data_IF_874568978266
#
_entry.id   IF_874568978266
#
_cell.length_a   1.000
_cell.length_b   1.000
_cell.length_c   1.000
_cell.angle_alpha   90.00
_cell.angle_beta   90.00
_cell.angle_gamma   90.00
#
_symmetry.space_group_name_H-M   'P 1'
#
loop_
_entity.id
_entity.type
_entity.pdbx_description
1 polymer ?
#
# COMPACT_ATOMS: atom_id res chain seq x y z
N UNK A 1 -4.05 -11.07 8.88
CA UNK A 1 -4.40 -10.85 7.90
C UNK A 1 -4.55 -12.41 7.36
N UNK A 2 -5.61 -13.39 6.57
CA UNK A 2 -5.44 -14.47 5.90
C UNK A 2 -6.15 -14.41 4.35
N UNK A 3 -5.35 -14.43 4.01
CA UNK A 3 -5.81 -13.95 1.98
C UNK A 3 -5.97 -15.55 1.76
N UNK A 4 -6.91 -16.01 0.68
CA UNK A 4 -7.60 -16.67 -0.09
C UNK A 4 -7.80 -16.25 -1.92
N UNK A 5 -6.85 -16.98 -2.59
CA UNK A 5 -6.78 -16.80 -3.95
C UNK A 5 -7.51 -17.93 -4.03
N UNK A 6 -8.27 -18.11 -5.55
CA UNK A 6 -8.47 -19.17 -6.28
C UNK A 6 -8.80 -19.17 -7.86
N UNK A 7 -7.91 -19.85 -8.86
CA UNK A 7 -8.37 -19.99 -10.10
C UNK A 7 -7.80 -18.24 -10.73
N UNK A 8 -7.02 -17.41 -9.91
CA UNK A 8 -6.53 -16.19 -10.29
C UNK A 8 -6.07 -16.19 -11.69
N UNK A 9 -6.99 -14.90 -12.39
CA UNK A 9 -6.02 -14.72 -14.04
C UNK A 9 -5.83 -13.26 -13.91
N UNK A 10 -5.07 -13.14 -14.48
CA UNK A 10 -4.68 -11.33 -15.15
C UNK A 10 -4.38 -11.53 -16.16
N UNK A 11 -5.44 -10.69 -17.36
CA UNK A 11 -4.58 -10.43 -18.47
C UNK A 11 -5.10 -8.72 -18.94
N UNK A 12 -3.59 -8.17 -19.38
CA UNK A 12 -3.90 -7.02 -20.16
C UNK A 12 -3.35 -7.07 -21.66
N UNK A 13 -5.01 -6.82 -22.30
CA UNK A 13 -5.05 -7.13 -23.58
C UNK A 13 -4.75 -8.97 -24.24
N UNK A 14 -3.82 -9.30 -24.94
CA UNK A 14 -3.54 -10.32 -25.23
C UNK A 14 -2.32 -11.17 -24.08
N UNK A 15 -1.62 -10.45 -23.35
CA UNK A 15 -1.08 -10.45 -22.67
C UNK A 15 -1.56 -11.24 -21.24
N UNK A 16 -0.80 -12.71 -20.95
CA UNK A 16 -1.22 -13.28 -19.55
C UNK A 16 -0.26 -13.32 -19.17
N UNK A 17 -0.54 -12.16 -17.55
CA UNK A 17 0.25 -12.00 -16.54
C UNK A 17 0.27 -12.72 -15.26
N UNK A 18 -0.82 -13.34 -14.93
CA UNK A 18 -1.24 -14.45 -14.39
C UNK A 18 -1.93 -15.27 -14.52
N UNK A 19 -1.89 -16.18 -13.89
CA UNK A 19 -2.19 -18.13 -14.80
C UNK A 19 -2.57 -18.87 -14.02
N UNK A 20 -3.83 -18.96 -13.48
CA UNK A 20 -4.11 -19.63 -12.87
C UNK A 20 -3.69 -19.72 -11.36
N UNK A 21 -3.61 -18.70 -11.16
CA UNK A 21 -3.02 -18.76 -9.71
C UNK A 21 -4.16 -18.95 -8.40
N UNK A 22 -3.65 -20.24 -7.60
CA UNK A 22 -4.34 -20.81 -6.50
C UNK A 22 -3.76 -20.60 -5.19
N UNK A 23 -3.91 -20.00 -4.28
CA UNK A 23 -3.22 -19.62 -2.87
C UNK A 23 -3.93 -19.22 -1.35
N UNK A 24 -3.44 -19.79 -0.77
CA UNK A 24 -3.90 -19.32 0.83
C UNK A 24 -2.97 -19.29 1.64
N UNK A 25 -2.67 -17.78 2.13
CA UNK A 25 -1.78 -17.47 2.46
C UNK A 25 -2.12 -16.84 4.25
N UNK A 26 -2.43 -17.65 4.91
CA UNK A 26 -2.65 -17.41 5.92
C UNK A 26 -1.80 -16.39 7.04
N UNK A 27 -2.48 -15.87 8.50
CA UNK A 27 -1.67 -15.16 9.35
C UNK A 27 -0.20 -15.17 9.70
N UNK A 28 0.88 -13.92 8.79
CA UNK A 28 1.98 -14.37 8.82
C UNK A 28 2.80 -13.17 8.35
N UNK A 29 3.91 -13.71 8.12
CA UNK A 29 4.83 -12.51 7.21
C UNK A 29 5.25 -13.22 6.19
N UNK A 30 5.35 -13.04 4.81
CA UNK A 30 5.47 -13.77 3.71
C UNK A 30 5.98 -12.76 2.36
N UNK A 31 7.22 -13.59 2.09
CA UNK A 31 8.17 -13.13 0.59
C UNK A 31 7.89 -13.64 -0.26
N UNK A 32 7.35 -12.53 -1.49
CA UNK A 32 7.37 -13.08 -2.58
C UNK A 32 8.35 -13.15 -3.15
N UNK A 33 8.51 -14.59 -3.87
CA UNK A 33 10.07 -14.85 -4.62
C UNK A 33 9.64 -14.63 -6.16
N UNK A 34 10.61 -14.31 -7.07
CA UNK A 34 10.35 -14.79 -8.47
C UNK A 34 10.94 -13.93 -9.29
N UNK A 35 11.33 -14.13 -10.74
CA UNK A 35 11.80 -13.00 -11.64
C UNK A 35 11.30 -12.07 -12.36
N UNK A 36 11.54 -10.59 -12.72
CA UNK A 36 11.05 -9.52 -13.14
C UNK A 36 10.33 -9.92 -14.26
N UNK A 37 9.05 -9.83 -14.34
CA UNK A 37 8.28 -9.77 -15.13
C UNK A 37 7.08 -11.10 -14.55
N UNK A 38 7.71 -11.64 -13.67
CA UNK A 38 6.64 -13.07 -12.95
C UNK A 38 5.44 -12.55 -12.56
N UNK A 39 4.76 -11.24 -12.51
CA UNK A 39 3.51 -11.40 -12.43
C UNK A 39 3.41 -10.58 -10.80
N UNK A 40 4.68 -10.05 -9.87
CA UNK A 40 4.71 -9.98 -8.58
C UNK A 40 4.18 -8.56 -8.39
N UNK A 41 4.05 -8.14 -8.79
CA UNK A 41 3.52 -6.52 -8.49
C UNK A 41 2.06 -6.52 -9.04
N UNK A 42 1.63 -7.15 -10.43
CA UNK A 42 0.10 -7.26 -10.77
C UNK A 42 -0.61 -7.84 -9.41
N UNK A 43 -0.26 -8.96 -8.97
CA UNK A 43 -0.71 -9.44 -7.61
C UNK A 43 -0.72 -8.76 -6.43
N UNK A 44 0.36 -7.91 -5.94
CA UNK A 44 0.21 -7.09 -5.07
C UNK A 44 -0.91 -6.25 -5.45
N UNK A 45 -0.97 -5.47 -6.65
CA UNK A 45 -1.63 -4.61 -7.24
C UNK A 45 -3.21 -4.77 -7.24
N UNK A 46 -3.66 -6.20 -7.39
CA UNK A 46 -5.48 -6.72 -7.21
C UNK A 46 -5.51 -6.78 -5.71
N UNK A 47 -4.69 -7.27 -4.98
CA UNK A 47 -4.59 -7.53 -3.57
C UNK A 47 -5.00 -5.96 -2.73
N UNK A 48 -4.14 -4.78 -3.32
CA UNK A 48 -4.29 -3.90 -2.59
C UNK A 48 -5.60 -2.89 -3.85
N UNK A 49 -6.37 -3.85 -4.47
CA UNK A 49 -7.39 -3.08 -4.79
C UNK A 49 -7.34 -2.02 -6.37
N UNK A 50 -6.06 -2.14 -6.59
CA UNK A 50 -5.51 -1.02 -7.82
C UNK A 50 -5.59 -1.93 -8.85
N UNK A 51 -6.22 -2.84 -9.45
CA UNK A 51 -6.57 -3.56 -10.55
C UNK A 51 -7.82 -4.80 -10.01
N UNK A 52 -8.04 -5.14 -11.07
CA UNK A 52 -9.54 -5.99 -10.89
C UNK A 52 -8.99 -7.45 -11.86
N UNK A 53 -8.86 -8.38 -11.03
CA UNK A 53 -8.62 -9.64 -11.40
C UNK A 53 -9.60 -10.03 -13.08
N UNK A 54 -9.19 -10.98 -14.18
CA UNK A 54 -9.78 -11.10 -15.18
C UNK A 54 -10.61 -12.00 -14.81
N UNK A 55 -10.39 -12.77 -13.87
CA UNK A 55 -11.46 -14.37 -13.41
C UNK A 55 -11.06 -14.73 -12.25
N UNK A 56 -11.44 -15.48 -11.59
CA UNK A 56 -11.11 -16.40 -10.57
C UNK A 56 -11.55 -15.35 -9.19
N UNK A 57 -11.64 -15.60 -8.51
CA UNK A 57 -12.00 -15.40 -6.70
C UNK A 57 -10.64 -15.02 -5.46
N UNK A 58 -10.93 -13.49 -5.20
CA UNK A 58 -9.75 -13.64 -4.14
C UNK A 58 -10.74 -12.57 -3.00
N UNK A 59 -10.33 -13.15 -1.64
CA UNK A 59 -10.99 -12.81 -0.69
C UNK A 59 -9.86 -12.49 0.28
N UNK A 60 -10.07 -11.74 0.90
CA UNK A 60 -9.16 -11.08 2.50
C UNK A 60 -10.38 -11.17 3.77
N UNK A 61 -9.55 -12.17 4.71
CA UNK A 61 -10.48 -12.11 6.16
C UNK A 61 -11.99 -12.86 5.56
N UNK A 62 -11.95 -13.43 4.77
CA UNK A 62 -13.57 -13.69 3.79
C UNK A 62 -13.98 -12.62 3.33
N UNK A 63 -13.47 -11.06 2.80
CA UNK A 63 -14.52 -10.28 2.26
C UNK A 63 -14.19 -10.66 0.95
N UNK A 64 -14.42 -10.45 -0.43
CA UNK A 64 -14.48 -10.66 -1.65
C UNK A 64 -13.70 -8.95 -2.05
N UNK A 65 -12.58 -8.95 -2.65
CA UNK A 65 -11.36 -8.04 -3.28
C UNK A 65 -12.76 -7.46 -4.17
N UNK A 66 -13.89 -7.45 -4.57
CA UNK A 66 -14.75 -6.80 -5.24
C UNK A 66 -15.18 -5.65 -3.63
N UNK A 67 -15.43 -5.91 -3.18
CA UNK A 67 -15.61 -4.88 -1.73
C UNK A 67 -14.92 -3.94 -1.51
N UNK A 68 -14.10 -3.23 -2.50
CA UNK A 68 -12.87 -2.71 -2.23
C UNK A 68 -12.87 -1.47 -1.07
N UNK A 69 -14.32 -1.03 -0.68
CA UNK A 69 -14.04 -0.07 0.51
C UNK A 69 -13.98 -0.73 1.41
N UNK A 70 -14.29 -1.99 2.05
CA UNK A 70 -14.11 -2.55 2.91
C UNK A 70 -12.86 -3.33 3.08
N UNK A 71 -12.69 -3.41 1.80
CA UNK A 71 -10.64 -3.79 1.80
C UNK A 71 -9.76 -3.23 2.17
N UNK A 72 -10.44 -1.77 1.77
CA UNK A 72 -8.89 -0.40 1.91
C UNK A 72 -8.95 -0.16 3.40
N UNK A 73 -10.39 -0.30 4.51
CA UNK A 73 -10.36 0.00 6.04
C UNK A 73 -9.35 -1.33 6.62
N UNK A 74 -8.89 -2.06 6.29
CA UNK A 74 -8.55 -3.29 6.88
C UNK A 74 -6.82 -3.49 6.23
N UNK A 75 -6.42 -2.92 5.02
CA UNK A 75 -5.25 -3.24 4.26
C UNK A 75 -4.13 -2.11 4.47
N UNK A 76 -2.99 -1.97 4.47
CA UNK A 76 -2.58 -0.55 4.34
C UNK A 76 -1.48 -1.44 2.83
N UNK A 77 -1.27 -0.58 2.15
CA UNK A 77 -0.32 -0.62 0.79
C UNK A 77 0.79 0.42 0.62
N UNK A 78 2.10 -0.20 0.83
CA UNK A 78 3.09 0.74 0.96
C UNK A 78 3.83 0.34 -0.80
N UNK A 79 3.46 1.16 -2.11
CA UNK A 79 4.04 1.02 -3.42
C UNK A 79 5.31 0.89 -3.47
N UNK A 80 6.36 0.18 -4.40
CA UNK A 80 7.73 0.10 -4.83
C UNK A 80 8.02 1.63 -4.80
N UNK A 81 7.50 2.54 -5.59
CA UNK A 81 7.38 3.59 -5.63
C UNK A 81 6.02 4.25 -5.25
N UNK A 82 6.20 5.67 -4.73
CA UNK A 82 5.23 6.67 -4.44
C UNK A 82 5.69 7.68 -4.59
N UNK A 83 4.92 8.90 -5.05
CA UNK A 83 5.47 10.47 -5.02
C UNK A 83 4.67 10.90 -4.11
N UNK A 84 5.05 12.02 -3.60
CA UNK A 84 4.75 13.06 -3.05
C UNK A 84 5.27 14.37 -3.68
N UNK A 85 4.51 15.99 -3.99
CA UNK A 85 4.84 16.88 -3.87
C UNK A 85 6.29 16.99 -3.40
N UNK A 86 7.28 17.60 -4.58
CA UNK A 86 9.12 17.69 -3.57
C UNK A 86 8.89 18.91 -2.84
N UNK A 87 8.55 19.61 -3.17
CA UNK A 87 8.70 20.89 -2.03
C UNK A 87 7.97 20.84 -0.39
N UNK A 88 7.19 19.65 -0.64
CA UNK A 88 6.35 19.68 1.05
C UNK A 88 7.41 19.47 1.60
N UNK A 89 7.15 19.95 3.20
CA UNK A 89 7.89 19.68 4.20
C UNK A 89 6.95 18.26 4.55
N UNK A 90 8.52 17.14 5.31
CA UNK A 90 7.60 15.28 6.15
C UNK A 90 6.65 16.15 6.59
N UNK A 91 6.13 17.01 7.63
CA UNK A 91 5.25 17.48 8.43
C UNK A 91 3.78 17.96 7.51
N UNK A 92 3.85 18.59 6.63
CA UNK A 92 2.95 19.02 5.61
C UNK A 92 2.50 18.14 4.73
N UNK A 93 3.43 16.75 4.29
CA UNK A 93 2.90 16.05 3.24
C UNK A 93 1.82 14.63 4.23
N UNK A 94 2.29 14.78 5.58
CA UNK A 94 1.43 14.05 6.18
C UNK A 94 0.36 14.67 6.65
N UNK A 95 0.22 16.24 6.70
CA UNK A 95 -0.80 16.83 7.30
C UNK A 95 -1.61 16.87 6.00
N UNK A 96 -1.36 17.06 5.16
CA UNK A 96 -2.32 17.36 3.68
C UNK A 96 -3.04 15.85 3.60
N UNK A 97 -2.33 14.63 3.06
CA UNK A 97 -2.53 13.62 3.76
C UNK A 97 -3.90 12.89 4.55
N UNK A 98 -3.49 13.21 5.86
CA UNK A 98 -4.42 13.31 7.06
C UNK A 98 -6.05 14.08 6.71
N UNK A 99 -6.02 15.20 5.52
CA UNK A 99 -7.17 15.90 5.47
C UNK A 99 -7.77 15.21 4.39
N UNK A 100 -6.95 14.74 3.09
CA UNK A 100 -7.88 13.87 2.69
C UNK A 100 -8.86 12.57 3.11
N UNK A 101 -8.27 12.09 4.29
CA UNK A 101 -8.72 10.76 4.86
C UNK A 101 -10.08 12.18 5.72
N UNK A 102 -9.82 13.18 5.81
CA UNK A 102 -10.86 13.96 6.98
C UNK A 102 -10.89 14.07 8.32
N UNK A 103 -9.80 13.62 8.90
CA UNK A 103 -9.28 13.48 9.93
C UNK A 103 -9.37 15.14 10.36
N UNK A 104 -10.23 14.99 12.01
CA UNK A 104 -10.33 16.15 12.61
C UNK A 104 -8.60 16.81 13.23
N UNK A 105 -8.51 18.13 13.14
CA UNK A 105 -7.27 18.58 13.05
C UNK A 105 -6.47 18.22 14.36
N UNK A 106 -7.35 18.63 14.98
CA UNK A 106 -6.88 18.02 16.71
C UNK A 106 -6.40 16.56 16.57
N UNK A 107 -6.59 15.58 16.09
CA UNK A 107 -6.37 14.67 16.01
C UNK A 107 -5.40 14.27 14.89
N UNK A 108 -5.55 15.02 13.66
CA UNK A 108 -4.05 14.92 12.29
C UNK A 108 -2.95 15.15 13.47
N UNK A 109 -2.90 16.56 14.33
CA UNK A 109 -1.18 16.88 14.83
C UNK A 109 -1.41 15.65 15.54
N UNK A 110 -1.86 15.43 16.49
CA UNK A 110 -1.38 14.31 17.43
C UNK A 110 -0.64 13.10 16.99
N UNK A 111 -1.58 12.20 15.62
CA UNK A 111 -1.33 11.59 15.38
C UNK A 111 0.03 11.30 13.75
N UNK A 112 0.19 12.89 13.79
CA UNK A 112 1.42 13.07 12.81
C UNK A 112 2.51 13.19 13.55
N UNK A 113 2.68 13.63 14.63
CA UNK A 113 3.61 13.55 15.72
C UNK A 113 4.03 11.90 16.32
N UNK A 114 3.19 11.54 16.68
CA UNK A 114 2.97 9.67 17.02
C UNK A 114 3.80 9.07 16.14
N UNK A 115 3.21 9.23 14.79
CA UNK A 115 3.88 8.79 13.49
C UNK A 115 5.28 8.83 13.21
N UNK A 116 5.43 9.96 13.23
CA UNK A 116 6.76 10.80 12.67
C UNK A 116 7.65 10.21 13.79
N UNK A 117 7.51 10.02 15.28
CA UNK A 117 8.45 8.92 15.95
C UNK A 117 8.82 7.97 15.79
N UNK A 118 7.61 7.07 15.66
CA UNK A 118 7.60 5.61 15.09
C UNK A 118 8.63 5.66 14.39
N UNK A 119 8.87 6.20 12.83
CA UNK A 119 9.41 6.13 11.89
C UNK A 119 10.66 6.75 12.14
N UNK A 120 11.32 7.18 13.17
CA UNK A 120 12.13 8.26 13.44
C UNK A 120 12.52 9.41 11.86
N UNK A 121 11.52 9.91 11.83
CA UNK A 121 11.46 11.04 11.57
C UNK A 121 11.26 12.67 12.09
N UNK A 122 11.14 12.52 13.53
CA UNK A 122 10.57 13.48 13.93
C UNK A 122 11.86 14.85 13.83
N UNK A 123 13.00 14.33 13.93
CA UNK A 123 13.78 15.40 13.51
C UNK A 123 14.06 16.27 12.24
N UNK A 124 13.56 15.47 11.06
CA UNK A 124 13.32 16.03 9.41
C UNK A 124 11.93 16.29 9.44
N UNK A 125 11.06 16.60 10.40
CA UNK A 125 9.96 16.65 9.63
C UNK A 125 9.64 18.14 8.82
N UNK A 126 10.67 19.07 8.96
CA UNK A 126 10.69 20.33 8.40
C UNK A 126 11.65 19.62 7.30
N UNK A 127 11.90 18.96 6.51
CA UNK A 127 12.98 18.63 5.67
C UNK A 127 11.64 18.56 4.43
N UNK A 128 12.40 19.26 3.29
CA UNK A 128 12.28 19.07 2.42
C UNK A 128 11.55 17.65 1.66
N UNK A 129 10.53 16.90 0.95
CA UNK A 129 10.64 15.48 0.41
C UNK A 129 11.85 15.29 -0.47
N UNK A 130 12.08 16.20 -1.31
CA UNK A 130 12.63 16.07 -2.70
C UNK A 130 14.16 15.92 -1.84
N UNK A 131 14.79 16.35 -0.53
CA UNK A 131 15.98 16.02 0.32
C UNK A 131 16.01 15.41 1.15
N UNK A 132 15.26 14.26 1.19
CA UNK A 132 14.73 12.63 1.80
C UNK A 132 15.81 11.77 1.38
N UNK A 133 16.76 11.02 1.76
CA UNK A 133 17.34 9.68 1.29
C UNK A 133 16.15 8.70 0.85
N UNK A 134 16.64 7.85 0.59
CA UNK A 134 15.86 6.52 -0.30
C UNK A 134 15.15 6.01 1.15
N UNK A 135 16.41 5.77 2.28
CA UNK A 135 15.51 5.06 3.45
C UNK A 135 14.21 5.92 4.12
N UNK A 136 14.77 7.58 4.16
CA UNK A 136 13.68 8.28 4.78
C UNK A 136 12.28 8.42 4.20
N UNK A 137 12.16 8.17 2.82
CA UNK A 137 11.24 8.35 1.82
C UNK A 137 10.22 6.81 2.07
N UNK A 138 11.27 5.76 2.17
CA UNK A 138 10.49 4.63 2.86
C UNK A 138 9.31 4.82 3.83
N UNK A 139 10.64 5.02 4.98
CA UNK A 139 10.36 5.55 6.30
C UNK A 139 8.90 6.50 6.46
N UNK A 140 8.73 7.27 5.43
CA UNK A 140 7.90 8.42 5.45
C UNK A 140 6.42 7.27 4.79
N UNK A 141 6.45 6.48 3.77
CA UNK A 141 5.89 5.63 3.00
C UNK A 141 5.05 4.70 3.97
N UNK A 142 6.06 4.24 5.24
CA UNK A 142 5.13 3.97 6.70
C UNK A 142 4.10 4.57 7.47
N UNK A 143 4.77 5.46 6.90
CA UNK A 143 3.97 6.92 7.95
C UNK A 143 2.58 7.19 7.88
N UNK A 144 2.49 7.04 6.10
CA UNK A 144 1.44 7.23 5.37
C UNK A 144 0.01 6.67 5.48
#
# INVERSE_FOLDING_TARGET
MEISIEHLNKNYGKQNVLKDISLHIPIGMYGMLGENGAGKTTLMRILATLSEPTTGMVEINGIDIKRKKEIRKIIGYLPQEFSIYPNMTVYSALDYLGILTELPNNIRKRRINELLKQVNLEHEKNKRFKNLSGGMKRRFGIAQ
#
